data_IF_119095764945
#
_entry.id   IF_119095764945
#
_cell.length_a   1.000
_cell.length_b   1.000
_cell.length_c   1.000
_cell.angle_alpha   90.00
_cell.angle_beta   90.00
_cell.angle_gamma   90.00
#
_symmetry.space_group_name_H-M   'P 1'
#
loop_
_entity.id
_entity.type
_entity.pdbx_description
1 polymer ?
#
# COMPACT_ATOMS: atom_id res chain seq x y z
N UNK A 1 4.33 -62.84 56.23
CA UNK A 1 3.50 -61.53 56.28
C UNK A 1 4.80 -60.37 55.29
N UNK A 2 4.67 -60.87 53.79
CA UNK A 2 5.16 -59.76 53.21
C UNK A 2 4.98 -59.55 51.77
N UNK A 3 3.35 -59.92 51.14
CA UNK A 3 3.26 -60.36 49.75
C UNK A 3 2.01 -59.00 49.19
N UNK A 4 1.79 -58.10 50.24
CA UNK A 4 0.10 -57.34 49.92
C UNK A 4 0.53 -55.67 49.64
N UNK A 5 2.00 -55.68 49.82
CA UNK A 5 2.15 -54.02 49.81
C UNK A 5 3.06 -53.93 48.16
N UNK A 6 3.44 -54.77 47.79
CA UNK A 6 3.55 -54.07 46.56
C UNK A 6 2.73 -53.92 44.92
N UNK A 7 1.75 -54.20 45.04
CA UNK A 7 0.58 -54.12 44.20
C UNK A 7 0.10 -52.33 44.00
N UNK A 8 0.39 -52.30 45.19
CA UNK A 8 -0.62 -50.76 45.31
C UNK A 8 0.56 -49.50 44.62
N UNK A 9 1.63 -49.93 45.03
CA UNK A 9 2.59 -48.80 44.21
C UNK A 9 2.51 -48.53 42.66
N UNK A 10 2.41 -49.81 42.10
CA UNK A 10 2.77 -49.59 40.25
C UNK A 10 1.29 -48.50 39.23
N UNK A 11 0.03 -48.87 40.22
CA UNK A 11 -0.90 -48.09 39.20
C UNK A 11 -0.91 -46.39 39.41
N UNK A 12 -0.39 -45.70 40.32
CA UNK A 12 -0.28 -44.56 40.30
C UNK A 12 0.42 -44.05 39.89
N UNK A 13 1.61 -44.38 39.29
CA UNK A 13 2.59 -43.60 38.42
C UNK A 13 2.03 -43.38 36.79
N UNK A 14 1.61 -44.90 36.57
CA UNK A 14 0.49 -44.65 34.93
C UNK A 14 -0.34 -43.53 35.35
N UNK A 15 -1.40 -43.34 36.19
CA UNK A 15 -2.44 -42.14 35.78
C UNK A 15 -1.69 -40.83 36.31
N UNK A 16 -0.81 -40.64 36.57
CA UNK A 16 -0.18 -39.29 36.65
C UNK A 16 0.89 -39.23 35.33
N UNK A 17 1.85 -39.77 34.94
CA UNK A 17 2.00 -39.92 33.88
C UNK A 17 0.73 -39.47 31.97
N UNK A 18 -0.22 -40.63 32.07
CA UNK A 18 -1.59 -40.40 31.40
C UNK A 18 -1.97 -38.74 31.62
N UNK A 19 -2.40 -38.11 32.88
CA UNK A 19 -2.97 -37.00 33.09
C UNK A 19 -1.86 -36.02 32.22
N UNK A 20 -0.38 -36.10 32.52
CA UNK A 20 0.56 -35.06 32.32
C UNK A 20 1.05 -34.90 30.52
N UNK A 21 0.47 -36.33 30.16
CA UNK A 21 0.46 -36.62 28.78
C UNK A 21 -0.94 -35.66 28.02
N UNK A 22 -2.18 -36.24 28.91
CA UNK A 22 -3.17 -35.52 28.58
C UNK A 22 -3.04 -33.53 29.20
N UNK A 23 -2.72 -33.25 29.72
CA UNK A 23 -2.45 -31.87 30.08
C UNK A 23 -1.79 -31.08 28.88
N UNK A 24 -0.66 -32.16 28.57
CA UNK A 24 0.21 -31.21 27.26
C UNK A 24 -0.43 -31.38 26.13
N UNK A 25 -0.89 -32.64 25.92
CA UNK A 25 -1.99 -32.43 24.42
C UNK A 25 -2.72 -31.07 24.79
N UNK A 26 -3.62 -31.14 25.50
CA UNK A 26 -4.62 -29.74 25.73
C UNK A 26 -3.91 -28.77 26.01
N UNK A 27 -2.55 -28.43 26.20
CA UNK A 27 -1.87 -26.98 26.29
C UNK A 27 -1.47 -27.09 25.17
N UNK A 28 -1.18 -27.88 23.86
CA UNK A 28 -0.70 -27.32 22.74
C UNK A 28 -1.98 -27.31 21.44
N UNK A 29 -3.42 -27.54 21.65
CA UNK A 29 -4.19 -26.83 21.76
C UNK A 29 -4.66 -25.69 22.12
N UNK A 30 -3.99 -25.20 22.71
CA UNK A 30 -3.88 -23.78 22.35
C UNK A 30 -3.59 -22.46 22.06
N UNK A 31 -3.12 -22.76 21.54
CA UNK A 31 -2.98 -21.94 20.13
C UNK A 31 -4.31 -21.47 19.52
N UNK A 32 -4.41 -19.92 19.35
CA UNK A 32 -5.55 -19.45 18.70
C UNK A 32 -4.65 -19.61 16.90
N UNK A 33 -6.14 -20.03 15.57
CA UNK A 33 -5.17 -20.51 14.59
C UNK A 33 -5.28 -18.52 14.14
N UNK A 34 -3.78 -18.67 13.61
CA UNK A 34 -3.64 -17.29 12.86
C UNK A 34 -4.65 -17.16 11.91
N UNK A 35 -5.11 -15.04 12.37
CA UNK A 35 -5.79 -14.84 11.31
C UNK A 35 -5.73 -14.20 10.08
N UNK A 36 -5.72 -14.42 8.80
CA UNK A 36 -5.46 -14.19 7.65
C UNK A 36 -6.15 -12.46 8.04
N UNK A 37 -4.77 -11.66 6.91
CA UNK A 37 -4.99 -10.13 7.02
C UNK A 37 -4.52 -9.40 8.20
N UNK A 38 -4.83 -10.51 9.29
CA UNK A 38 -3.87 -10.20 11.15
C UNK A 38 -2.73 -10.62 11.33
N UNK A 39 -2.44 -11.57 10.73
CA UNK A 39 -1.55 -12.75 11.40
C UNK A 39 -0.54 -12.36 10.21
N UNK A 40 0.79 -12.98 10.22
CA UNK A 40 1.71 -13.01 9.51
C UNK A 40 1.41 -14.97 9.08
N UNK A 41 0.32 -14.92 8.09
CA UNK A 41 -0.13 -16.35 7.51
C UNK A 41 0.98 -17.45 6.57
N UNK A 42 1.24 -16.94 5.91
CA UNK A 42 2.37 -17.16 4.93
C UNK A 42 3.97 -16.73 5.43
N UNK A 43 4.76 -17.69 4.94
CA UNK A 43 6.12 -18.02 5.22
C UNK A 43 7.04 -16.96 3.88
N UNK A 44 7.02 -17.32 3.02
CA UNK A 44 7.36 -16.32 2.01
C UNK A 44 6.89 -15.64 0.78
N UNK A 45 7.10 -14.42 0.36
CA UNK A 45 6.77 -13.57 -0.92
C UNK A 45 7.46 -13.73 -2.12
N UNK A 46 6.97 -13.75 -3.17
CA UNK A 46 6.95 -13.77 -4.33
C UNK A 46 6.85 -12.06 -4.83
N UNK A 47 7.94 -11.72 -5.29
CA UNK A 47 8.29 -10.02 -5.71
C UNK A 47 8.30 -10.16 -6.87
N UNK A 48 7.29 -9.10 -7.70
CA UNK A 48 7.53 -8.59 -9.48
C UNK A 48 7.63 -7.60 -9.59
N UNK A 49 9.18 -7.30 -9.91
CA UNK A 49 9.95 -5.73 -10.02
C UNK A 49 9.33 -5.39 -11.13
N UNK A 50 9.90 -4.15 -11.56
CA UNK A 50 9.37 -2.82 -12.04
C UNK A 50 8.38 -2.66 -13.10
N UNK A 51 7.24 -3.50 -12.79
CA UNK A 51 6.25 -3.27 -13.46
C UNK A 51 5.49 -2.07 -13.69
N UNK A 52 5.61 -1.93 -14.62
CA UNK A 52 5.68 -0.42 -15.85
C UNK A 52 3.16 -0.53 -15.69
N UNK A 53 3.14 1.16 -14.85
CA UNK A 53 1.66 1.20 -14.76
C UNK A 53 1.42 2.09 -15.59
N UNK A 54 2.10 3.03 -15.95
CA UNK A 54 2.08 4.30 -16.58
C UNK A 54 3.28 4.79 -16.95
N UNK A 55 2.69 6.25 -17.84
CA UNK A 55 4.23 6.78 -18.35
C UNK A 55 3.27 8.43 -18.25
N UNK A 56 4.18 9.65 -17.76
CA UNK A 56 3.78 10.88 -17.60
C UNK A 56 4.71 11.84 -18.08
N UNK A 57 4.49 12.79 -18.16
CA UNK A 57 5.54 13.79 -18.16
C UNK A 57 6.49 14.39 -16.72
N UNK A 58 7.29 13.91 -16.60
CA UNK A 58 8.20 14.55 -15.51
C UNK A 58 9.29 15.36 -15.42
N UNK A 59 9.30 16.28 -14.38
CA UNK A 59 10.32 17.36 -14.69
C UNK A 59 12.16 16.60 -14.51
N UNK A 60 13.22 17.31 -14.80
CA UNK A 60 14.31 16.66 -14.79
C UNK A 60 14.79 17.11 -13.84
N UNK A 61 15.94 16.31 -12.97
CA UNK A 61 16.78 16.84 -11.62
C UNK A 61 17.03 18.03 -11.70
N UNK A 62 17.55 18.46 -13.05
CA UNK A 62 17.90 20.16 -12.41
C UNK A 62 15.75 20.62 -12.93
N UNK A 63 15.50 20.94 -11.54
CA UNK A 63 14.21 21.29 -11.78
C UNK A 63 13.99 22.87 -11.66
N UNK A 64 14.06 23.76 -12.48
CA UNK A 64 13.70 25.22 -13.07
C UNK A 64 13.01 25.65 -12.92
N UNK A 65 12.13 25.41 -13.95
CA UNK A 65 11.27 25.77 -14.76
C UNK A 65 10.01 24.15 -15.14
N UNK A 66 8.80 24.31 -14.68
CA UNK A 66 7.56 23.01 -14.87
C UNK A 66 7.34 23.28 -16.23
N UNK A 67 7.79 23.87 -17.75
CA UNK A 67 7.25 23.61 -18.61
C UNK A 67 8.37 22.55 -19.82
N UNK A 68 9.35 22.38 -18.83
CA UNK A 68 10.86 21.67 -19.14
C UNK A 68 10.52 20.06 -18.64
N UNK A 69 9.64 19.36 -19.28
CA UNK A 69 9.51 17.89 -19.18
C UNK A 69 9.70 16.93 -20.15
N UNK A 70 9.46 15.70 -19.37
CA UNK A 70 10.06 14.83 -20.27
C UNK A 70 9.09 13.70 -20.15
N UNK A 71 8.91 12.42 -20.91
CA UNK A 71 7.72 11.72 -20.36
C UNK A 71 8.96 10.50 -19.89
N UNK A 72 8.41 10.12 -18.64
CA UNK A 72 8.75 8.88 -17.81
C UNK A 72 8.35 7.86 -17.67
N UNK A 73 8.52 6.54 -18.03
CA UNK A 73 7.53 5.51 -17.31
C UNK A 73 7.96 5.08 -15.83
N UNK A 74 6.49 4.87 -15.59
CA UNK A 74 5.97 5.01 -13.73
C UNK A 74 5.88 3.70 -13.56
N UNK A 75 6.42 3.28 -12.83
CA UNK A 75 6.33 1.72 -12.17
C UNK A 75 6.75 1.18 -10.49
N UNK A 76 6.01 -0.11 -10.47
CA UNK A 76 5.92 -0.43 -8.95
C UNK A 76 6.40 -1.93 -8.71
N UNK A 77 6.47 -2.23 -7.26
CA UNK A 77 6.75 -3.51 -7.50
C UNK A 77 5.51 -4.37 -6.32
N UNK A 78 5.34 -5.35 -6.91
CA UNK A 78 3.97 -6.12 -6.61
C UNK A 78 4.64 -7.28 -5.64
N UNK A 79 4.49 -7.52 -3.98
CA UNK A 79 4.55 -8.34 -3.24
C UNK A 79 3.23 -9.18 -2.97
N UNK A 80 3.47 -10.34 -2.96
CA UNK A 80 2.52 -11.43 -3.52
C UNK A 80 2.60 -12.52 -2.40
N UNK A 81 1.78 -13.14 -1.26
CA UNK A 81 1.62 -14.28 -1.09
C UNK A 81 1.58 -15.27 -1.25
N UNK A 82 3.56 -16.11 -1.41
CA UNK A 82 3.70 -17.15 -2.02
C UNK A 82 2.83 -18.47 -1.56
N UNK A 83 2.06 -19.25 -2.49
CA UNK A 83 1.20 -20.04 -2.63
C UNK A 83 -0.06 -20.15 -2.10
N UNK A 84 -0.35 -18.92 -2.39
CA UNK A 84 -1.93 -18.35 -1.72
C UNK A 84 -2.81 -18.56 -2.53
N UNK A 85 -3.83 -19.32 -2.51
CA UNK A 85 -4.61 -19.60 -3.47
C UNK A 85 -6.50 -18.90 -3.19
N UNK A 86 -6.37 -17.86 -2.56
CA UNK A 86 -7.44 -17.05 -2.71
C UNK A 86 -7.18 -15.93 -4.11
N UNK A 87 -8.50 -16.11 -5.10
CA UNK A 87 -8.27 -15.28 -6.04
C UNK A 87 -9.02 -13.53 -5.90
N UNK A 88 -9.36 -13.75 -4.94
CA UNK A 88 -9.47 -12.03 -5.07
C UNK A 88 -8.90 -11.06 -3.48
N UNK A 89 -7.83 -10.89 -3.47
CA UNK A 89 -7.08 -10.14 -2.46
C UNK A 89 -6.96 -9.02 -2.54
N UNK A 90 -7.63 -8.83 -1.25
CA UNK A 90 -7.59 -7.05 -1.12
C UNK A 90 -6.01 -6.29 -1.12
N UNK A 91 -5.74 -5.11 -1.52
CA UNK A 91 -4.68 -4.75 -2.29
C UNK A 91 -4.29 -3.30 -1.05
N UNK A 92 -2.88 -3.30 -0.55
CA UNK A 92 -2.55 -2.35 0.32
C UNK A 92 -1.43 -1.51 -1.06
N UNK A 93 -1.21 -0.19 -1.20
CA UNK A 93 -0.76 0.42 -2.13
C UNK A 93 0.25 1.16 -1.12
N UNK A 94 1.36 1.42 -0.69
CA UNK A 94 2.24 1.96 -0.34
C UNK A 94 2.99 2.67 -1.15
N UNK A 95 2.94 4.27 -0.72
CA UNK A 95 3.47 5.78 -0.91
C UNK A 95 4.18 6.15 -0.51
N UNK A 96 6.06 6.10 -1.08
CA UNK A 96 7.05 6.54 -0.53
C UNK A 96 6.94 7.84 0.24
N UNK A 97 7.99 7.99 1.37
CA UNK A 97 8.34 9.37 1.50
C UNK A 97 9.54 10.08 0.81
N UNK A 98 9.69 11.39 0.83
CA UNK A 98 11.06 11.74 0.10
C UNK A 98 10.87 13.40 -0.44
N UNK A 99 10.04 13.92 0.45
CA UNK A 99 8.80 15.53 0.19
C UNK A 99 9.06 15.54 -1.45
N UNK A 100 8.86 14.78 -1.62
CA UNK A 100 8.21 14.82 -3.36
C UNK A 100 9.94 14.89 -4.11
N UNK A 101 10.89 14.70 -3.28
CA UNK A 101 12.67 15.51 -4.01
C UNK A 101 13.45 14.27 -4.14
N UNK A 102 13.27 13.16 -3.49
CA UNK A 102 13.97 11.86 -3.32
C UNK A 102 12.75 10.78 -2.98
N UNK A 103 13.57 9.49 -2.89
CA UNK A 103 12.25 8.29 -2.38
C UNK A 103 12.62 8.01 -4.43
N UNK A 104 12.29 6.27 -3.37
CA UNK A 104 11.97 5.24 -4.91
C UNK A 104 10.87 4.19 -4.19
N UNK A 105 10.09 3.16 -4.85
CA UNK A 105 9.43 1.83 -4.38
C UNK A 105 10.42 0.94 -3.52
N UNK A 106 11.42 0.84 -3.60
CA UNK A 106 12.76 0.19 -2.38
C UNK A 106 13.26 0.54 -1.41
N UNK A 107 12.55 1.45 -1.14
CA UNK A 107 12.88 2.07 0.12
C UNK A 107 12.47 0.85 1.33
N UNK A 108 13.78 0.71 2.26
CA UNK A 108 13.63 -0.50 3.17
C UNK A 108 12.31 -0.38 4.24
N UNK A 109 12.54 0.74 4.43
CA UNK A 109 10.95 0.82 5.01
C UNK A 109 9.40 0.37 4.18
N UNK A 110 9.11 1.07 2.97
CA UNK A 110 8.27 0.54 2.25
C UNK A 110 8.26 -1.12 1.49
N UNK A 111 9.64 -1.60 1.54
CA UNK A 111 9.81 -3.03 1.38
C UNK A 111 9.51 -3.96 2.56
N UNK A 112 9.92 -3.00 3.82
CA UNK A 112 9.23 -3.96 5.16
C UNK A 112 7.92 -4.00 5.27
N UNK A 113 7.47 -3.15 4.70
CA UNK A 113 5.97 -2.89 5.00
C UNK A 113 5.00 -3.59 3.83
N UNK A 114 5.36 -3.35 3.10
CA UNK A 114 5.10 -4.37 1.81
C UNK A 114 5.14 -6.15 1.83
N UNK A 115 6.62 -6.75 1.97
CA UNK A 115 6.31 -7.98 2.59
C UNK A 115 5.54 -8.48 4.42
N UNK A 116 5.47 -7.62 5.21
CA UNK A 116 4.46 -7.67 6.09
C UNK A 116 3.08 -7.67 5.85
N UNK A 117 2.90 -7.13 5.22
CA UNK A 117 1.23 -7.07 4.36
C UNK A 117 1.24 -8.29 3.62
N UNK A 118 2.00 -8.92 2.75
CA UNK A 118 1.82 -9.77 1.90
C UNK A 118 2.16 -11.38 2.72
N UNK A 119 3.10 -10.77 4.10
CA UNK A 119 3.19 -12.27 4.53
C UNK A 119 1.72 -12.30 5.35
N UNK A 120 0.73 -11.32 5.32
CA UNK A 120 -0.70 -11.02 6.05
C UNK A 120 -1.75 -11.89 5.11
N UNK A 121 -1.23 -11.75 4.05
CA UNK A 121 -2.26 -12.62 2.36
C UNK A 121 -3.03 -11.36 1.90
N UNK A 122 -2.51 -10.01 1.58
CA UNK A 122 -2.53 -9.01 1.11
C UNK A 122 -2.01 -8.89 -0.21
N UNK A 123 -2.23 -8.35 -1.51
CA UNK A 123 -1.53 -7.81 -2.60
C UNK A 123 -0.79 -6.48 -2.04
N UNK A 124 0.69 -6.37 -1.70
CA UNK A 124 1.20 -4.96 -1.62
C UNK A 124 1.55 -4.75 -2.76
N UNK A 125 1.45 -3.46 -3.01
CA UNK A 125 2.17 -2.74 -4.17
C UNK A 125 3.06 -1.58 -4.11
N UNK A 126 4.13 -1.56 -4.04
CA UNK A 126 4.94 0.25 -3.79
C UNK A 126 5.20 0.42 -5.06
N UNK A 127 4.86 2.15 -4.86
CA UNK A 127 5.22 2.85 -6.42
C UNK A 127 6.01 3.34 -6.46
N UNK A 128 6.51 4.13 -7.91
CA UNK A 128 7.56 5.14 -7.75
C UNK A 128 6.28 6.05 -8.42
N UNK A 129 6.31 7.18 -8.49
CA UNK A 129 5.84 8.35 -9.00
C UNK A 129 6.78 9.94 -9.04
N UNK A 130 6.28 10.49 -9.92
CA UNK A 130 7.07 11.61 -10.16
C UNK A 130 7.75 12.31 -9.18
N UNK A 131 8.82 13.02 -9.23
CA UNK A 131 9.31 13.85 -8.15
C UNK A 131 9.79 14.83 -8.55
N UNK A 132 10.29 16.22 -8.10
CA UNK A 132 10.76 17.40 -8.04
C UNK A 132 9.94 18.25 -7.78
N UNK A 133 10.43 19.08 -7.03
CA UNK A 133 9.85 20.43 -6.78
C UNK A 133 10.80 21.89 -6.58
N UNK A 134 10.60 22.77 -6.91
CA UNK A 134 11.22 23.99 -6.11
C UNK A 134 11.10 24.52 -4.99
N UNK A 135 11.64 23.92 -3.96
CA UNK A 135 11.44 24.25 -2.45
C UNK A 135 11.26 25.84 -2.02
N UNK A 136 11.27 26.64 -2.63
CA UNK A 136 11.38 28.16 -2.68
C UNK A 136 10.02 28.51 -3.45
N UNK A 137 9.64 27.60 -3.99
CA UNK A 137 7.50 27.92 -4.04
C UNK A 137 6.58 26.97 -3.61
N UNK A 138 5.82 27.70 -2.98
CA UNK A 138 4.48 26.79 -3.32
C UNK A 138 3.52 26.43 -4.40
N UNK A 139 3.78 27.74 -5.13
CA UNK A 139 2.90 26.82 -6.58
C UNK A 139 3.95 25.67 -7.39
N UNK A 140 5.37 25.27 -7.49
CA UNK A 140 5.85 24.10 -7.92
C UNK A 140 5.34 23.04 -6.67
N UNK A 141 5.53 23.54 -5.02
CA UNK A 141 5.03 22.11 -4.69
C UNK A 141 3.56 22.02 -4.32
N UNK A 142 2.65 22.75 -4.50
CA UNK A 142 1.43 22.07 -4.88
C UNK A 142 1.16 21.38 -6.65
N UNK A 143 2.23 21.85 -7.19
CA UNK A 143 2.05 21.22 -9.13
C UNK A 143 2.99 19.46 -8.29
N UNK A 144 3.95 19.45 -8.18
CA UNK A 144 4.26 18.17 -7.28
C UNK A 144 3.69 17.36 -6.65
N UNK A 145 2.44 17.91 -5.54
CA UNK A 145 1.49 17.18 -4.68
C UNK A 145 0.96 16.66 -5.73
N UNK A 146 0.15 17.48 -7.00
CA UNK A 146 -1.03 16.99 -7.81
C UNK A 146 -0.50 16.29 -8.89
N UNK A 147 0.63 16.61 -9.28
CA UNK A 147 1.58 14.78 -9.84
C UNK A 147 1.63 13.48 -9.08
N UNK A 148 1.92 13.69 -8.38
CA UNK A 148 2.33 12.28 -7.24
C UNK A 148 0.60 11.75 -6.89
N UNK A 149 -0.62 12.61 -7.05
CA UNK A 149 -2.02 12.35 -7.41
C UNK A 149 -2.19 11.67 -8.61
N UNK A 150 -1.92 12.03 -9.14
CA UNK A 150 -2.62 11.49 -10.82
C UNK A 150 -1.41 10.26 -10.98
N UNK A 151 -0.24 10.15 -10.23
CA UNK A 151 0.55 9.00 -10.51
C UNK A 151 -0.06 7.64 -9.75
N UNK A 152 -0.25 7.83 -8.66
CA UNK A 152 -1.42 6.99 -7.83
C UNK A 152 -2.78 6.99 -8.03
N UNK A 153 -3.28 7.78 -8.66
CA UNK A 153 -5.00 7.48 -9.66
C UNK A 153 -4.54 6.18 -10.54
N UNK A 154 -2.96 6.60 -11.48
CA UNK A 154 -2.47 5.76 -12.44
C UNK A 154 -2.73 4.37 -12.20
N UNK A 155 -1.85 4.29 -10.96
CA UNK A 155 -1.93 2.87 -10.20
C UNK A 155 -2.30 2.24 -9.99
N UNK A 156 -3.98 2.88 -9.24
CA UNK A 156 -4.98 2.25 -8.94
C UNK A 156 -5.98 1.59 -10.30
N UNK A 157 -5.96 2.76 -11.13
CA UNK A 157 -6.83 2.34 -12.47
C UNK A 157 -5.79 0.79 -13.18
N UNK A 158 -4.74 1.29 -13.37
CA UNK A 158 -3.83 -0.01 -13.75
C UNK A 158 -4.11 -1.04 -12.60
N UNK A 159 -4.03 -1.42 -11.72
CA UNK A 159 -4.10 -2.51 -11.03
C UNK A 159 -6.09 -2.76 -10.96
N UNK A 160 -6.88 -2.17 -10.82
CA UNK A 160 -8.23 -2.42 -11.66
C UNK A 160 -8.36 -2.99 -12.90
N UNK A 161 -7.38 -2.39 -14.03
CA UNK A 161 -7.79 -3.31 -15.30
C UNK A 161 -7.29 -4.60 -14.91
N UNK A 162 -5.94 -4.72 -14.66
CA UNK A 162 -5.36 -6.02 -14.72
C UNK A 162 -5.96 -6.77 -13.06
N UNK A 163 -7.19 -6.72 -12.72
CA UNK A 163 -7.61 -7.12 -11.19
C UNK A 163 -7.17 -9.00 -11.36
N UNK A 164 -7.63 -9.39 -12.21
CA UNK A 164 -7.72 -10.79 -12.38
C UNK A 164 -6.31 -11.88 -12.50
N UNK A 165 -5.21 -10.62 -13.32
CA UNK A 165 -4.32 -11.29 -13.49
C UNK A 165 -3.37 -11.29 -12.39
N UNK A 166 -3.35 -10.38 -11.37
CA UNK A 166 -3.02 -10.15 -10.01
C UNK A 166 -3.94 -10.75 -8.82
N UNK A 167 -4.72 -11.76 -9.18
CA UNK A 167 -5.39 -12.08 -8.25
C UNK A 167 -6.13 -11.01 -7.05
N UNK A 168 -6.28 -9.72 -7.19
CA UNK A 168 -6.55 -8.94 -6.23
C UNK A 168 -8.09 -8.59 -6.66
N UNK A 169 -8.82 -8.30 -5.72
CA UNK A 169 -9.79 -7.55 -5.48
C UNK A 169 -10.22 -6.04 -5.87
N UNK A 170 -10.72 -5.79 -7.43
CA UNK A 170 -10.55 -4.48 -7.73
C UNK A 170 -11.28 -3.62 -6.80
N UNK A 171 -12.20 -3.83 -5.82
CA UNK A 171 -13.13 -3.16 -4.47
C UNK A 171 -12.43 -3.27 -3.45
N UNK A 172 -11.22 -3.58 -3.18
CA UNK A 172 -10.81 -3.30 -1.67
C UNK A 172 -9.29 -2.67 -1.58
N UNK A 173 -9.22 -1.68 -2.14
CA UNK A 173 -7.92 -1.08 -2.54
C UNK A 173 -7.53 -0.18 -1.44
N UNK A 174 -6.48 -0.23 -0.61
CA UNK A 174 -6.06 0.57 0.34
C UNK A 174 -5.05 1.42 -0.05
N UNK A 175 -4.56 2.59 0.56
CA UNK A 175 -3.62 3.34 0.83
C UNK A 175 -3.16 3.93 1.96
N UNK A 176 -1.12 3.11 1.61
CA UNK A 176 -0.80 4.05 2.65
C UNK A 176 0.89 4.94 2.52
N UNK A 177 0.55 5.97 3.02
CA UNK A 177 1.46 7.19 2.03
C UNK A 177 2.45 7.63 3.83
N UNK A 178 3.23 7.69 3.69
CA UNK A 178 4.23 8.36 4.76
C UNK A 178 4.78 9.62 3.91
N UNK A 179 4.48 10.94 4.89
CA UNK A 179 5.11 12.35 4.59
C UNK A 179 4.65 12.48 2.75
N UNK A 180 5.68 13.21 2.09
CA UNK A 180 4.91 12.84 0.53
C UNK A 180 4.12 12.19 0.14
N UNK A 181 4.02 11.00 0.52
CA UNK A 181 3.16 9.64 -0.07
C UNK A 181 1.54 10.11 0.74
N UNK A 182 1.63 10.49 2.17
CA UNK A 182 0.86 10.61 2.50
C UNK A 182 -0.35 12.10 2.12
N UNK A 183 0.73 13.11 1.69
CA UNK A 183 -0.21 14.24 0.87
C UNK A 183 -0.70 13.51 -0.63
N UNK A 184 -0.21 12.66 -1.20
CA UNK A 184 -0.48 11.76 -2.10
C UNK A 184 -2.00 11.20 -2.23
N UNK A 185 -1.81 10.16 -0.97
CA UNK A 185 -3.25 9.80 -0.35
C UNK A 185 -4.03 10.21 0.28
N UNK A 186 -3.87 11.49 0.91
CA UNK A 186 -4.69 12.39 1.16
C UNK A 186 -5.88 12.82 0.55
N UNK A 187 -4.94 13.76 -1.01
CA UNK A 187 -5.26 14.05 -2.00
C UNK A 187 -6.26 13.33 -3.05
N UNK A 188 -5.74 11.98 -3.21
CA UNK A 188 -6.27 11.25 -4.14
C UNK A 188 -7.99 10.68 -3.02
N UNK A 189 -7.83 11.08 -2.00
CA UNK A 189 -9.04 10.30 -1.24
C UNK A 189 -9.70 10.98 -1.15
N UNK A 190 -9.92 12.53 -1.31
CA UNK A 190 -10.75 13.58 -0.59
C UNK A 190 -10.55 14.49 -2.17
N UNK A 191 -9.95 14.86 -3.12
CA UNK A 191 -9.94 16.41 -3.61
C UNK A 191 -10.83 15.38 -4.83
N UNK A 192 -11.33 16.42 -5.18
CA UNK A 192 -12.12 16.50 -6.62
C UNK A 192 -11.49 17.20 -7.78
N UNK A 193 -11.73 17.05 -9.00
CA UNK A 193 -11.61 17.47 -10.35
C UNK A 193 -11.75 19.42 -10.36
N UNK A 194 -12.54 20.08 -9.49
CA UNK A 194 -13.27 20.95 -9.83
C UNK A 194 -12.42 21.99 -8.50
N UNK A 195 -12.15 21.29 -7.35
CA UNK A 195 -11.35 21.03 -6.65
C UNK A 195 -9.48 21.92 -6.60
N UNK A 196 -8.65 21.13 -7.74
CA UNK A 196 -7.67 21.17 -8.38
C UNK A 196 -7.70 22.66 -7.85
N UNK A 197 -5.69 22.86 -7.42
CA UNK A 197 -4.99 24.09 -7.13
C UNK A 197 -5.19 24.67 -8.21
N UNK A 198 -4.92 26.46 -8.14
CA UNK A 198 -5.00 27.25 -9.49
C UNK A 198 -3.43 27.14 -10.25
N UNK A 199 -2.56 26.48 -9.32
CA UNK A 199 -1.29 26.44 -9.84
C UNK A 199 -1.06 25.36 -10.89
N UNK A 200 -2.08 24.25 -10.87
CA UNK A 200 -1.71 23.53 -11.60
C UNK A 200 -2.64 23.55 -12.99
N UNK A 201 -3.18 24.71 -13.19
CA UNK A 201 -3.69 24.76 -14.50
C UNK A 201 -2.71 25.43 -15.24
N UNK A 202 -2.66 25.47 -16.73
CA UNK A 202 -1.64 25.94 -17.57
C UNK A 202 -1.25 27.53 -17.28
N UNK A 203 -0.28 28.12 -17.80
CA UNK A 203 0.25 28.90 -17.50
C UNK A 203 1.44 29.76 -17.39
N UNK A 204 1.64 31.05 -18.15
CA UNK A 204 3.03 31.65 -18.44
C UNK A 204 3.68 31.22 -19.15
N UNK A 205 3.96 30.02 -19.58
CA UNK A 205 4.68 28.92 -20.04
C UNK A 205 4.34 27.65 -19.45
N UNK A 206 3.72 27.19 -18.36
CA UNK A 206 4.05 25.91 -17.72
C UNK A 206 2.88 25.18 -18.21
N UNK A 207 3.25 24.03 -18.20
CA UNK A 207 1.57 23.03 -18.90
C UNK A 207 0.58 22.62 -18.16
N UNK A 208 -0.31 23.01 -18.87
CA UNK A 208 -1.44 22.32 -17.68
C UNK A 208 -1.98 20.93 -17.39
N UNK A 209 -1.51 20.28 -16.28
CA UNK A 209 -1.41 19.16 -16.01
C UNK A 209 -2.72 17.91 -15.68
N UNK A 210 -3.90 18.70 -16.19
CA UNK A 210 -4.94 17.99 -16.48
C UNK A 210 -5.82 17.55 -15.34
N UNK A 211 -6.88 17.04 -15.46
CA UNK A 211 -7.55 16.29 -14.35
C UNK A 211 -6.89 15.29 -13.78
N UNK A 212 -7.53 14.67 -12.36
CA UNK A 212 -6.59 13.53 -11.59
C UNK A 212 -6.44 12.25 -13.09
N UNK A 213 -7.71 11.98 -13.48
CA UNK A 213 -7.39 10.37 -14.12
C UNK A 213 -6.23 10.28 -15.46
N UNK A 214 -6.32 11.98 -15.89
CA UNK A 214 -6.16 11.80 -17.53
C UNK A 214 -4.81 12.00 -17.42
N UNK A 215 -3.31 11.15 -16.55
CA UNK A 215 -2.33 11.30 -16.79
C UNK A 215 -1.80 9.87 -16.34
N UNK A 216 -0.45 9.11 -17.22
CA UNK A 216 -0.02 7.84 -16.35
C UNK A 216 -0.65 6.90 -17.57
N UNK A 217 -1.96 6.55 -17.56
CA UNK A 217 -2.77 5.25 -18.35
C UNK A 217 -4.42 6.42 -18.48
N UNK A 218 -5.00 5.40 -19.37
CA UNK A 218 -6.08 5.59 -20.46
C UNK A 218 -7.14 4.75 -19.89
N UNK A 219 -6.85 4.30 -18.62
CA UNK A 219 -7.74 3.30 -18.22
C UNK A 219 -8.61 4.03 -17.44
N UNK A 220 -10.25 3.34 -18.08
CA UNK A 220 -11.45 3.47 -17.08
C UNK A 220 -11.79 3.33 -16.00
N UNK A 221 -11.33 3.46 -15.21
CA UNK A 221 -11.75 3.10 -13.45
C UNK A 221 -11.62 4.19 -12.20
N UNK A 222 -12.81 4.14 -11.22
CA UNK A 222 -12.67 5.03 -10.15
C UNK A 222 -11.08 4.99 -9.62
N UNK A 223 -10.24 6.20 -9.21
CA UNK A 223 -9.11 5.70 -8.48
C UNK A 223 -9.73 6.00 -7.04
N UNK A 224 -10.68 6.56 -6.79
CA UNK A 224 -10.67 6.48 -5.37
C UNK A 224 -10.44 5.41 -4.54
N UNK A 225 -9.82 5.34 -3.15
CA UNK A 225 -9.03 4.00 -2.38
C UNK A 225 -10.22 4.00 -1.45
N UNK A 226 -10.59 2.69 -0.74
CA UNK A 226 -11.41 2.19 0.13
C UNK A 226 -10.95 2.78 1.69
N UNK A 227 -9.94 2.86 1.87
CA UNK A 227 -9.34 3.60 3.46
C UNK A 227 -7.82 3.94 2.95
N UNK A 228 -7.63 4.64 3.89
CA UNK A 228 -6.10 5.12 3.74
C UNK A 228 -5.25 5.36 5.36
N UNK A 229 -4.41 5.15 4.97
CA UNK A 229 -3.31 5.47 6.33
C UNK A 229 -2.25 6.62 6.11
N UNK A 230 -2.52 7.23 6.90
CA UNK A 230 -1.95 8.47 6.58
C UNK A 230 -0.86 8.89 8.13
N UNK A 231 0.17 8.86 7.29
CA UNK A 231 1.69 8.64 8.27
C UNK A 231 2.27 10.26 7.61
N UNK A 232 1.86 10.87 8.27
CA UNK A 232 2.49 13.11 8.77
C UNK A 232 2.11 13.33 7.81
N UNK A 233 1.28 13.47 6.58
CA UNK A 233 0.51 14.03 5.34
C UNK A 233 -0.58 15.80 6.11
N UNK A 234 -0.44 16.40 4.81
CA UNK A 234 -1.77 17.31 5.34
C UNK A 234 -2.63 17.20 3.98
N UNK A 235 -3.75 18.02 3.81
CA UNK A 235 -4.59 18.42 3.06
C UNK A 235 -4.66 19.94 2.76
N UNK A 236 -4.62 20.36 1.23
CA UNK A 236 -5.01 21.75 1.04
C UNK A 236 -6.17 22.06 1.72
N UNK A 237 -7.27 22.00 1.65
CA UNK A 237 -8.55 22.37 2.31
C UNK A 237 -8.83 21.16 3.11
N UNK A 238 -9.44 21.40 4.56
CA UNK A 238 -10.19 20.86 5.24
C UNK A 238 -11.67 20.40 4.77
N UNK A 239 -12.29 21.61 4.02
CA UNK A 239 -13.72 21.46 3.30
C UNK A 239 -13.97 20.16 2.36
N UNK A 240 -12.60 19.16 1.80
CA UNK A 240 -12.57 18.75 0.77
C UNK A 240 -12.92 17.55 1.73
N UNK A 241 -12.82 17.59 3.21
CA UNK A 241 -13.26 15.71 3.46
C UNK A 241 -14.87 16.27 4.08
N UNK A 242 -15.70 15.58 3.50
CA UNK A 242 -16.51 15.77 3.45
C UNK A 242 -17.71 14.04 3.44
N UNK A 243 -19.14 13.92 4.04
CA UNK A 243 -19.60 12.88 4.02
C UNK A 243 -19.92 12.32 2.54
N UNK A 244 -20.15 12.70 1.72
CA UNK A 244 -20.20 12.34 0.38
C UNK A 244 -18.83 11.80 -0.31
N UNK A 245 -17.62 12.13 0.23
CA UNK A 245 -16.44 11.30 -0.56
C UNK A 245 -15.69 10.82 0.55
N UNK A 246 -16.18 10.03 1.95
CA UNK A 246 -15.57 9.63 3.17
C UNK A 246 -15.26 8.04 2.48
N UNK A 247 -13.68 7.80 2.92
CA UNK A 247 -13.47 6.63 2.50
C UNK A 247 -12.78 5.84 4.12
#
# INVERSE_FOLDING_TARGET
MKSTQLMLKKSKKSMFGNFVFFLILILNSLSADPIRYLDEVFENVTITEDVVYGNAPDLPFIFLFEWNTYDMDLDMDIYEPEGDTETQRPVIIFIHTGAFFSGHNELDDVVALSISAAKRGYVAISINYRLGLNILSAYSGERAVYRGVQDASAAVRYLKEFADDYNIDANNMFLWGTSAGSFIGLHLAYSEDDERPESTYGGGGDPDLGCIDCEGNSYDHDSRPNALVSCWGAIGDLDWIDPENDV
#
